data_IF_928879724458
#
_entry.id   IF_928879724458
#
_cell.length_a   1.000
_cell.length_b   1.000
_cell.length_c   1.000
_cell.angle_alpha   90.00
_cell.angle_beta   90.00
_cell.angle_gamma   90.00
#
_symmetry.space_group_name_H-M   'P 1'
#
loop_
_entity.id
_entity.type
_entity.pdbx_description
1 polymer ?
#
# COMPACT_ATOMS: atom_id res chain seq x y z
N UNK A 1 9.03 31.81 33.81
CA UNK A 1 8.67 29.90 33.67
C UNK A 1 7.74 29.15 32.77
N UNK A 2 7.92 28.32 32.62
CA UNK A 2 7.22 28.06 31.59
C UNK A 2 5.55 27.84 31.98
N UNK A 3 5.26 27.22 33.10
CA UNK A 3 4.00 27.25 33.64
C UNK A 3 3.39 28.58 33.87
N UNK A 4 3.88 29.74 33.48
CA UNK A 4 3.24 31.03 33.47
C UNK A 4 2.59 31.09 32.14
N UNK A 5 3.05 30.50 30.79
CA UNK A 5 2.39 31.01 29.61
C UNK A 5 1.50 29.83 29.01
N UNK A 6 2.31 28.40 29.07
CA UNK A 6 1.35 27.10 28.90
C UNK A 6 -0.13 26.82 29.39
N UNK A 7 -0.94 26.28 28.94
CA UNK A 7 -1.89 26.03 29.32
C UNK A 7 -2.49 25.06 29.91
N UNK A 8 -2.74 25.36 31.11
CA UNK A 8 -3.03 24.20 32.21
C UNK A 8 -3.83 22.94 31.99
N UNK A 9 -3.24 21.44 32.50
CA UNK A 9 -3.68 20.36 31.96
C UNK A 9 -5.21 20.44 31.92
N UNK A 10 -5.79 20.99 32.60
CA UNK A 10 -7.38 21.05 33.02
C UNK A 10 -8.13 21.81 32.14
N UNK A 11 -7.52 22.32 31.62
CA UNK A 11 -8.07 23.39 30.76
C UNK A 11 -7.81 22.98 29.52
N UNK A 12 -6.87 22.15 28.92
CA UNK A 12 -6.27 21.55 27.34
C UNK A 12 -7.43 20.40 26.83
N UNK A 13 -8.12 20.87 25.94
CA UNK A 13 -9.07 20.17 25.51
C UNK A 13 -7.86 19.14 24.67
N UNK A 14 -8.53 18.00 24.92
CA UNK A 14 -7.65 16.75 23.81
C UNK A 14 -8.78 15.98 23.71
N UNK A 15 -8.23 14.71 22.84
CA UNK A 15 -9.07 13.67 22.37
C UNK A 15 -8.61 12.28 22.22
N UNK A 16 -9.54 11.25 22.55
CA UNK A 16 -8.71 9.62 23.09
C UNK A 16 -8.10 9.37 21.51
N UNK A 17 -7.12 8.63 21.64
CA UNK A 17 -6.65 7.68 20.91
C UNK A 17 -7.67 7.15 19.68
N UNK A 18 -7.99 7.26 18.40
CA UNK A 18 -8.67 6.33 17.17
C UNK A 18 -9.39 7.83 16.79
N UNK A 19 -9.65 8.97 17.21
CA UNK A 19 -10.45 10.09 17.11
C UNK A 19 -9.83 10.27 15.39
N UNK A 20 -10.75 10.14 14.64
CA UNK A 20 -10.73 10.34 13.19
C UNK A 20 -10.42 12.33 13.09
N UNK A 21 -9.70 12.05 12.08
CA UNK A 21 -9.34 13.05 11.44
C UNK A 21 -10.63 14.67 11.30
N UNK A 22 -11.79 14.07 10.63
CA UNK A 22 -13.02 14.65 10.69
C UNK A 22 -13.28 14.81 12.22
N UNK A 23 -13.59 14.26 12.83
CA UNK A 23 -14.01 14.43 14.48
C UNK A 23 -12.65 15.57 14.77
N UNK A 24 -11.56 14.97 14.96
CA UNK A 24 -10.62 16.10 15.52
C UNK A 24 -10.74 17.59 14.72
N UNK A 25 -11.18 17.90 13.74
CA UNK A 25 -11.55 19.13 13.50
C UNK A 25 -12.59 19.69 13.59
N UNK A 26 -13.29 19.09 13.84
CA UNK A 26 -14.44 19.55 14.39
C UNK A 26 -14.25 20.15 15.69
N UNK A 27 -14.07 19.08 16.35
CA UNK A 27 -13.57 20.09 18.07
C UNK A 27 -12.29 21.37 17.94
N UNK A 28 -11.67 21.01 16.76
CA UNK A 28 -10.88 22.02 16.68
C UNK A 28 -11.42 23.43 15.88
N UNK A 29 -12.68 23.31 15.73
CA UNK A 29 -13.32 24.29 14.77
C UNK A 29 -14.47 24.71 16.06
N UNK A 30 -15.08 24.07 16.67
CA UNK A 30 -15.61 24.21 17.57
C UNK A 30 -14.83 25.36 19.23
N UNK A 31 -13.59 24.20 19.38
CA UNK A 31 -12.92 25.66 21.02
C UNK A 31 -12.00 26.17 20.05
N UNK A 32 -12.03 26.46 18.54
CA UNK A 32 -11.15 27.63 18.05
C UNK A 32 -9.79 27.09 18.20
N UNK A 33 -9.40 26.22 17.94
CA UNK A 33 -7.86 25.73 18.35
C UNK A 33 -7.38 25.79 17.44
N UNK A 34 -5.87 25.51 17.28
CA UNK A 34 -4.92 25.28 16.15
C UNK A 34 -4.52 24.10 15.90
N UNK A 35 -4.47 23.42 17.21
CA UNK A 35 -4.11 22.35 17.02
C UNK A 35 -4.76 21.09 17.99
N UNK A 36 -4.56 19.92 18.18
CA UNK A 36 -5.38 18.78 18.87
C UNK A 36 -4.87 17.66 19.48
N UNK A 37 -4.00 18.05 20.83
CA UNK A 37 -3.68 16.70 21.07
C UNK A 37 -4.47 15.33 21.52
N UNK A 38 -4.00 14.71 20.49
CA UNK A 38 -4.56 13.25 20.67
C UNK A 38 -3.68 12.24 22.06
N UNK A 39 -4.68 11.82 22.76
CA UNK A 39 -4.04 11.33 24.15
C UNK A 39 -4.40 9.58 24.42
N UNK A 40 -4.01 8.63 24.95
CA UNK A 40 -3.86 7.49 25.41
C UNK A 40 -4.98 7.54 26.58
N UNK A 41 -5.33 6.21 27.22
CA UNK A 41 -5.88 5.84 27.99
C UNK A 41 -5.35 6.66 29.30
N UNK A 42 -4.00 6.52 29.71
CA UNK A 42 -3.50 6.97 30.89
C UNK A 42 -2.93 8.39 30.61
N UNK A 43 -3.65 9.49 29.38
CA UNK A 43 -3.51 10.58 29.35
C UNK A 43 -2.34 11.49 28.84
N UNK A 44 -1.34 9.67 27.98
CA UNK A 44 0.13 10.54 27.83
C UNK A 44 0.09 11.00 26.22
N UNK A 45 0.29 12.05 26.09
CA UNK A 45 -0.04 12.78 24.57
C UNK A 45 0.64 11.62 23.19
N UNK A 46 0.00 10.73 22.91
CA UNK A 46 0.30 10.55 21.42
C UNK A 46 0.99 11.06 20.06
N UNK A 47 -0.47 12.41 19.56
CA UNK A 47 0.31 12.72 18.33
C UNK A 47 -0.28 14.29 18.58
N UNK A 48 -0.18 15.16 17.90
CA UNK A 48 -1.45 16.12 17.66
C UNK A 48 -2.03 15.89 16.15
N UNK A 49 -3.21 17.02 15.89
CA UNK A 49 -3.89 16.91 14.94
C UNK A 49 -3.86 18.33 14.20
N UNK A 50 -3.45 18.92 13.53
CA UNK A 50 -3.63 20.34 13.47
C UNK A 50 -4.74 20.78 12.22
N UNK A 51 -5.17 21.88 12.36
CA UNK A 51 -6.30 22.39 11.58
C UNK A 51 -5.80 22.48 9.85
N UNK A 52 -4.80 22.44 9.30
CA UNK A 52 -4.48 22.47 8.20
C UNK A 52 -4.53 21.01 7.83
N UNK A 53 -3.98 20.02 8.26
CA UNK A 53 -3.86 18.18 8.08
C UNK A 53 -5.32 18.33 7.64
N UNK A 54 -6.75 18.32 7.89
CA UNK A 54 -7.86 18.18 7.57
C UNK A 54 -7.86 19.18 6.07
N UNK A 55 -7.51 20.08 5.82
CA UNK A 55 -7.52 21.06 4.87
C UNK A 55 -6.84 20.02 3.64
N UNK A 56 -5.43 19.75 3.71
CA UNK A 56 -4.73 18.50 3.13
C UNK A 56 -4.90 17.98 2.99
N UNK A 57 -6.13 16.94 3.63
CA UNK A 57 -7.07 16.01 3.91
C UNK A 57 -7.99 15.99 2.68
N UNK A 58 -8.79 17.21 2.33
CA UNK A 58 -10.09 17.61 1.69
C UNK A 58 -9.26 17.67 0.17
N UNK A 59 -7.96 18.17 0.54
CA UNK A 59 -7.55 18.48 -1.10
C UNK A 59 -6.99 17.22 -1.55
N UNK A 60 -6.29 16.33 -1.13
CA UNK A 60 -6.28 14.80 -1.66
C UNK A 60 -6.72 13.75 -0.72
N UNK A 61 -8.00 13.72 -1.59
CA UNK A 61 -8.71 12.24 -0.34
C UNK A 61 -8.62 10.80 -0.57
N UNK A 62 -7.82 10.92 -1.87
CA UNK A 62 -7.04 9.26 -2.05
C UNK A 62 -5.64 9.42 -1.49
N UNK A 63 -4.84 10.06 -0.40
CA UNK A 63 -3.88 9.95 -0.21
C UNK A 63 -4.09 8.97 0.94
N UNK A 64 -3.32 7.49 1.19
CA UNK A 64 -3.36 6.68 2.23
C UNK A 64 -1.75 6.47 3.17
N UNK A 65 -2.47 6.80 3.86
CA UNK A 65 -1.85 7.48 5.34
C UNK A 65 -2.01 5.97 6.13
N UNK A 66 -0.79 5.32 6.95
CA UNK A 66 -0.53 4.47 8.27
C UNK A 66 -1.46 4.97 9.59
N UNK A 67 -1.49 4.39 10.48
CA UNK A 67 -1.71 4.47 11.65
C UNK A 67 -0.83 6.18 12.68
N UNK A 68 -0.55 6.19 11.96
CA UNK A 68 0.70 6.74 13.04
C UNK A 68 0.88 8.24 11.70
N UNK A 69 -0.14 8.48 10.64
CA UNK A 69 -0.26 9.37 9.83
C UNK A 69 0.69 9.63 8.75
N UNK A 70 2.05 8.92 8.46
CA UNK A 70 2.55 8.79 7.79
C UNK A 70 2.28 7.87 6.38
N UNK A 71 3.01 8.65 5.16
CA UNK A 71 2.80 7.89 3.88
C UNK A 71 2.52 6.45 3.67
N UNK A 72 1.77 5.44 3.56
CA UNK A 72 2.15 4.33 2.79
C UNK A 72 3.22 4.61 1.68
N UNK A 73 4.64 3.78 1.91
CA UNK A 73 5.23 3.86 0.78
C UNK A 73 5.52 2.64 0.00
N UNK A 74 5.58 1.98 -1.35
CA UNK A 74 6.15 1.44 -2.45
C UNK A 74 7.17 0.28 -2.35
N UNK A 75 7.61 -0.11 -2.44
CA UNK A 75 9.10 0.22 -3.75
C UNK A 75 9.41 -1.08 -4.65
N UNK A 76 10.10 -0.85 -5.44
CA UNK A 76 10.02 -2.05 -6.34
C UNK A 76 11.79 -2.80 -6.40
N UNK A 77 11.11 -4.21 -6.38
CA UNK A 77 12.11 -5.20 -6.52
C UNK A 77 12.01 -6.02 -7.37
N UNK A 78 13.40 -6.63 -7.94
CA UNK A 78 13.36 -7.76 -8.83
C UNK A 78 13.89 -9.06 -8.46
N UNK A 79 13.53 -9.94 -9.30
CA UNK A 79 13.86 -11.41 -8.98
C UNK A 79 15.78 -11.97 -8.68
N UNK A 80 16.43 -10.54 -8.66
CA UNK A 80 17.81 -10.97 -8.82
C UNK A 80 18.43 -11.05 -7.42
N UNK A 81 18.07 -9.95 -6.77
CA UNK A 81 18.76 -9.32 -5.32
C UNK A 81 17.70 -9.38 -4.45
N UNK A 82 16.55 -9.87 -4.16
CA UNK A 82 15.89 -9.57 -3.40
C UNK A 82 15.83 -10.29 -2.05
N UNK A 83 16.87 -11.22 -1.75
CA UNK A 83 17.25 -11.36 -0.11
C UNK A 83 18.30 -10.54 0.23
N UNK A 84 18.81 -9.71 -0.67
CA UNK A 84 19.62 -8.67 0.44
C UNK A 84 18.49 -7.22 0.49
N UNK A 85 17.74 -6.77 -1.11
CA UNK A 85 16.94 -5.89 -0.78
C UNK A 85 15.80 -5.68 -0.56
N UNK A 86 14.87 -7.40 -0.02
CA UNK A 86 14.07 -6.66 0.74
C UNK A 86 14.27 -7.02 2.19
N UNK A 87 15.26 -7.32 2.96
CA UNK A 87 15.43 -7.07 4.09
C UNK A 87 15.85 -5.61 4.54
N UNK A 88 16.12 -4.65 3.42
CA UNK A 88 16.72 -3.55 3.60
C UNK A 88 15.44 -2.84 3.48
N UNK A 89 14.10 -2.95 2.62
CA UNK A 89 13.34 -2.00 2.28
C UNK A 89 12.47 -2.46 3.60
N UNK A 90 11.97 -3.84 3.75
CA UNK A 90 11.55 -4.20 5.09
C UNK A 90 12.25 -2.78 5.99
N UNK A 91 13.20 -3.33 6.78
CA UNK A 91 14.04 -2.20 7.95
C UNK A 91 13.43 -0.58 7.44
N UNK A 92 14.01 -0.46 6.11
CA UNK A 92 13.71 1.03 5.80
C UNK A 92 12.16 1.23 5.81
N UNK A 93 11.16 0.42 6.32
CA UNK A 93 9.84 0.84 6.35
C UNK A 93 9.25 1.05 5.38
N UNK A 94 9.47 0.67 4.14
CA UNK A 94 8.52 0.09 3.41
C UNK A 94 7.27 -0.53 3.36
N UNK A 95 5.67 -0.45 2.93
CA UNK A 95 4.81 -0.99 3.33
C UNK A 95 4.36 -2.12 2.37
N UNK A 96 4.74 -1.96 0.79
CA UNK A 96 4.38 -2.68 0.01
C UNK A 96 5.84 -2.68 -1.18
N UNK A 97 5.90 -4.02 -1.30
CA UNK A 97 7.06 -4.66 -2.24
C UNK A 97 6.00 -4.74 -3.59
N UNK A 98 6.40 -4.74 -4.63
CA UNK A 98 6.25 -4.94 -6.41
C UNK A 98 7.03 -5.52 -6.87
N UNK A 99 7.23 -6.84 -7.20
CA UNK A 99 8.41 -7.46 -8.35
C UNK A 99 8.15 -6.65 -9.59
N UNK A 100 8.77 -5.87 -9.95
CA UNK A 100 8.63 -5.38 -11.19
C UNK A 100 9.34 -6.26 -12.07
N UNK A 101 8.88 -6.72 -13.44
CA UNK A 101 9.64 -7.40 -14.35
C UNK A 101 8.37 -7.42 -15.50
N UNK A 102 9.09 -7.21 -16.51
CA UNK A 102 8.25 -7.68 -17.87
C UNK A 102 7.79 -9.12 -18.11
N UNK A 103 7.81 -10.05 -16.80
CA UNK A 103 7.36 -11.12 -17.38
C UNK A 103 7.20 -11.97 -16.06
N UNK A 104 5.59 -11.93 -15.59
CA UNK A 104 5.76 -12.65 -14.45
C UNK A 104 5.48 -13.88 -13.92
N UNK A 105 4.82 -14.14 -15.61
CA UNK A 105 4.69 -15.90 -15.17
C UNK A 105 6.21 -16.69 -15.29
N UNK A 106 6.87 -16.46 -14.01
CA UNK A 106 7.98 -17.26 -13.80
C UNK A 106 8.14 -17.65 -12.44
N UNK A 107 9.25 -19.11 -12.59
CA UNK A 107 9.69 -19.38 -11.29
C UNK A 107 10.02 -18.08 -10.38
N UNK A 108 10.93 -17.36 -11.15
CA UNK A 108 11.58 -16.68 -10.56
C UNK A 108 10.87 -15.86 -9.14
N UNK A 109 9.16 -15.09 -9.87
CA UNK A 109 8.67 -14.23 -9.02
C UNK A 109 8.19 -15.24 -8.03
N UNK A 110 8.04 -16.61 -7.83
CA UNK A 110 7.22 -17.51 -6.80
C UNK A 110 8.74 -17.17 -6.08
N UNK A 111 9.78 -17.90 -6.54
CA UNK A 111 10.75 -18.01 -5.37
C UNK A 111 11.39 -16.73 -4.69
N UNK A 112 10.95 -15.49 -4.82
CA UNK A 112 10.97 -14.47 -4.45
C UNK A 112 9.74 -14.03 -3.36
N UNK A 113 8.37 -14.27 -4.19
CA UNK A 113 7.02 -14.46 -3.16
C UNK A 113 7.35 -15.30 -2.14
N UNK A 114 8.09 -16.77 -2.17
CA UNK A 114 7.92 -17.44 -1.36
C UNK A 114 9.20 -17.32 0.16
N UNK A 115 10.06 -16.52 -0.98
CA UNK A 115 11.04 -16.01 0.14
C UNK A 115 10.71 -14.92 1.15
N UNK A 116 9.52 -14.04 0.78
CA UNK A 116 8.97 -12.82 1.28
C UNK A 116 8.06 -13.37 2.47
N UNK A 117 7.04 -14.41 1.74
CA UNK A 117 6.56 -15.12 2.67
C UNK A 117 6.79 -15.93 3.80
N UNK A 118 7.84 -16.59 4.03
CA UNK A 118 8.28 -17.25 4.63
C UNK A 118 9.07 -16.37 5.58
N UNK A 119 9.47 -15.16 5.72
CA UNK A 119 10.06 -14.06 6.58
C UNK A 119 9.54 -12.93 6.99
N UNK A 120 8.44 -12.81 6.46
CA UNK A 120 7.26 -11.98 6.60
C UNK A 120 5.84 -12.33 7.15
N UNK A 121 6.19 -13.50 6.60
CA UNK A 121 4.38 -13.50 6.55
C UNK A 121 3.39 -12.80 5.54
N UNK A 122 2.62 -11.90 6.15
CA UNK A 122 1.36 -11.35 5.87
C UNK A 122 1.55 -9.96 5.98
N UNK A 123 2.75 -9.74 7.17
CA UNK A 123 3.21 -7.90 7.61
C UNK A 123 3.67 -7.33 6.48
N UNK A 124 3.84 -8.19 5.01
CA UNK A 124 4.36 -7.09 4.17
C UNK A 124 3.52 -6.99 3.32
N UNK A 125 3.11 -6.37 2.15
CA UNK A 125 2.18 -6.48 0.78
C UNK A 125 3.15 -6.62 -0.36
N UNK A 126 2.65 -8.13 -1.13
CA UNK A 126 3.79 -8.52 -2.21
C UNK A 126 2.75 -8.14 -3.63
N UNK A 127 2.93 -7.25 -4.38
CA UNK A 127 2.40 -7.42 -5.70
C UNK A 127 3.11 -7.62 -6.71
N UNK A 128 2.98 -8.73 -7.48
CA UNK A 128 3.52 -9.72 -8.38
C UNK A 128 3.10 -9.06 -10.05
N UNK A 129 4.05 -9.50 -10.68
CA UNK A 129 3.55 -9.08 -12.55
C UNK A 129 4.83 -9.16 -13.35
N UNK A 130 4.68 -8.71 -14.57
CA UNK A 130 3.32 -8.39 -14.93
C UNK A 130 3.09 -9.43 -16.02
N UNK A 131 1.70 -9.81 -15.73
CA UNK A 131 1.11 -10.97 -16.80
C UNK A 131 0.05 -10.62 -17.64
N UNK A 132 -0.58 -11.03 -18.57
CA UNK A 132 -1.78 -10.95 -19.48
C UNK A 132 -2.71 -11.85 -19.92
N UNK A 133 -2.54 -12.97 -18.72
CA UNK A 133 -3.18 -14.27 -19.10
C UNK A 133 -4.03 -14.61 -17.42
N UNK A 134 -4.71 -15.39 -17.94
CA UNK A 134 -5.62 -16.41 -16.67
C UNK A 134 -4.71 -17.19 -16.04
N UNK A 135 -3.62 -17.77 -17.01
CA UNK A 135 -2.88 -18.68 -15.79
C UNK A 135 -1.74 -18.31 -15.15
N UNK A 136 -1.33 -16.90 -16.22
CA UNK A 136 0.04 -16.11 -15.17
C UNK A 136 -0.76 -15.40 -13.63
N UNK A 137 -1.92 -15.20 -14.08
CA UNK A 137 -2.87 -14.39 -12.35
C UNK A 137 -2.92 -15.82 -12.05
N UNK A 138 -3.29 -17.03 -12.50
CA UNK A 138 -3.54 -17.87 -10.89
C UNK A 138 -1.82 -18.79 -10.27
N UNK A 139 -1.20 -18.67 -11.35
CA UNK A 139 -0.27 -18.67 -10.70
C UNK A 139 0.65 -17.82 -9.85
N UNK A 140 0.35 -16.95 -9.94
CA UNK A 140 0.64 -15.49 -8.59
C UNK A 140 -0.24 -15.49 -8.01
N UNK A 141 -1.31 -15.90 -7.75
CA UNK A 141 -2.45 -15.91 -6.67
C UNK A 141 -2.31 -16.60 -5.77
N UNK A 142 -2.24 -18.01 -6.56
CA UNK A 142 -1.46 -19.59 -5.72
C UNK A 142 0.08 -19.33 -5.15
N UNK A 143 0.74 -18.06 -5.42
CA UNK A 143 1.94 -18.49 -5.33
C UNK A 143 2.09 -17.19 -4.01
N UNK A 144 0.69 -16.56 -3.62
CA UNK A 144 0.62 -15.35 -2.26
C UNK A 144 1.07 -13.79 -2.69
N UNK A 145 0.56 -13.36 -3.99
CA UNK A 145 1.07 -11.90 -4.26
C UNK A 145 -0.55 -11.69 -3.73
N UNK A 146 -0.42 -10.46 -2.97
CA UNK A 146 -1.39 -9.54 -2.74
C UNK A 146 -2.36 -8.71 -3.60
N UNK A 147 -1.67 -8.33 -4.50
CA UNK A 147 -2.35 -7.90 -6.34
C UNK A 147 -1.50 -8.22 -7.25
N UNK A 148 -1.72 -8.13 -8.28
CA UNK A 148 -0.91 -8.48 -9.46
C UNK A 148 -1.27 -7.16 -10.57
N UNK A 149 0.06 -7.07 -11.22
CA UNK A 149 0.37 -5.78 -12.14
C UNK A 149 0.09 -6.75 -13.82
N UNK A 150 -0.80 -6.28 -14.38
CA UNK A 150 -1.27 -6.83 -15.97
C UNK A 150 -1.04 -5.94 -16.80
N UNK A 151 -0.19 -6.34 -17.65
CA UNK A 151 -0.23 -5.72 -18.94
C UNK A 151 1.75 -6.12 -19.42
N UNK A 152 2.15 -6.39 -20.89
CA UNK A 152 3.05 -6.52 -21.06
C UNK A 152 3.71 -5.56 -22.51
N UNK A 153 4.17 -4.82 -23.07
CA UNK A 153 4.33 -4.17 -23.60
C UNK A 153 4.11 -3.21 -24.17
N UNK A 154 2.68 -2.70 -23.46
CA UNK A 154 1.61 -1.50 -23.78
C UNK A 154 2.25 -0.50 -23.81
N UNK A 155 3.21 0.07 -23.19
CA UNK A 155 3.57 1.62 -23.47
C UNK A 155 4.61 1.91 -24.86
N UNK A 156 4.67 2.62 -24.85
CA UNK A 156 4.93 3.76 -26.74
C UNK A 156 6.47 3.04 -27.27
N UNK A 157 7.66 3.04 -25.28
CA UNK A 157 8.68 3.06 -25.84
C UNK A 157 9.22 1.68 -25.42
N UNK A 158 8.41 0.53 -24.99
CA UNK A 158 8.54 -0.96 -24.38
C UNK A 158 9.17 -1.62 -25.59
N UNK A 159 10.08 -2.51 -26.11
CA UNK A 159 10.40 -3.13 -26.96
C UNK A 159 10.37 -4.85 -26.28
N UNK A 160 9.65 -5.44 -25.31
CA UNK A 160 9.46 -6.24 -24.75
C UNK A 160 8.85 -7.24 -25.60
N UNK A 161 7.61 -6.84 -26.43
CA UNK A 161 7.71 -7.58 -27.44
C UNK A 161 7.77 -7.77 -28.78
N UNK A 162 9.18 -7.01 -29.32
CA UNK A 162 10.04 -6.92 -30.28
C UNK A 162 10.91 -8.09 -30.38
N UNK A 163 11.51 -8.08 -28.29
CA UNK A 163 12.67 -8.47 -28.51
C UNK A 163 12.66 -10.00 -27.74
N UNK A 164 10.95 -10.27 -26.98
CA UNK A 164 10.92 -11.60 -26.09
C UNK A 164 9.75 -12.53 -27.32
N UNK A 165 9.00 -12.07 -28.09
CA UNK A 165 7.82 -12.04 -28.59
C UNK A 165 6.72 -12.51 -28.00
N UNK A 166 6.30 -11.97 -27.12
CA UNK A 166 5.66 -11.96 -25.67
C UNK A 166 4.72 -10.65 -25.26
N UNK A 167 3.67 -10.40 -25.22
CA UNK A 167 2.58 -9.55 -25.43
C UNK A 167 1.02 -9.90 -25.42
N UNK A 168 -0.25 -8.98 -25.00
CA UNK A 168 -1.52 -9.27 -25.30
C UNK A 168 -1.66 -7.54 -25.45
N UNK A 169 -2.75 -7.58 -26.21
CA UNK A 169 -3.73 -6.07 -25.99
C UNK A 169 -4.35 -6.07 -24.77
N UNK A 170 -3.91 -4.49 -24.42
CA UNK A 170 -3.97 -4.33 -22.89
C UNK A 170 -5.66 -4.58 -22.53
N UNK A 171 -6.51 -4.28 -23.20
CA UNK A 171 -7.93 -4.41 -23.05
C UNK A 171 -8.14 -5.92 -23.02
N UNK A 172 -7.74 -6.48 -23.99
CA UNK A 172 -7.93 -7.87 -23.74
C UNK A 172 -7.71 -9.00 -22.70
N UNK A 173 -6.29 -8.34 -22.24
CA UNK A 173 -5.36 -8.69 -20.72
C UNK A 173 -6.52 -8.52 -19.46
N UNK A 174 -6.60 -7.21 -19.46
CA UNK A 174 -7.20 -6.76 -18.58
C UNK A 174 -8.62 -7.73 -18.04
N UNK A 175 -9.13 -8.37 -19.39
CA UNK A 175 -10.92 -8.58 -19.36
C UNK A 175 -10.30 -9.94 -19.19
N UNK A 176 -9.73 -10.77 -19.32
CA UNK A 176 -9.13 -11.70 -18.90
C UNK A 176 -9.08 -12.27 -17.49
N UNK A 177 -7.74 -11.42 -17.21
CA UNK A 177 -7.65 -11.50 -16.01
C UNK A 177 -8.15 -10.98 -14.98
N UNK A 178 -9.59 -10.12 -14.89
CA UNK A 178 -10.50 -9.85 -14.37
C UNK A 178 -11.17 -10.71 -14.20
N UNK A 179 -11.38 -11.52 -15.43
CA UNK A 179 -12.43 -12.66 -15.29
C UNK A 179 -12.02 -14.02 -14.01
N UNK A 180 -10.48 -14.07 -14.41
CA UNK A 180 -9.67 -15.11 -13.78
C UNK A 180 -9.68 -14.82 -12.14
N UNK A 181 -9.22 -12.97 -12.22
CA UNK A 181 -9.47 -12.72 -10.13
C UNK A 181 -10.69 -13.50 -9.65
N UNK A 182 -11.51 -13.22 -10.48
CA UNK A 182 -13.08 -13.09 -9.79
C UNK A 182 -13.53 -14.66 -9.77
N UNK A 183 -12.81 -15.83 -10.86
CA UNK A 183 -13.26 -16.91 -10.42
C UNK A 183 -12.30 -17.25 -9.34
N UNK A 184 -11.03 -16.87 -9.03
CA UNK A 184 -10.24 -17.40 -7.86
C UNK A 184 -10.73 -16.77 -6.79
N UNK A 185 -11.32 -15.70 -6.64
CA UNK A 185 -12.03 -15.18 -5.81
C UNK A 185 -13.43 -16.00 -5.33
N UNK A 186 -14.44 -16.61 -5.86
CA UNK A 186 -15.32 -17.63 -5.94
C UNK A 186 -15.04 -19.00 -5.59
N UNK A 187 -13.73 -19.49 -5.73
CA UNK A 187 -13.21 -20.23 -5.52
C UNK A 187 -12.64 -20.38 -3.59
N UNK A 188 -12.20 -19.38 -3.53
CA UNK A 188 -10.85 -19.32 -2.03
C UNK A 188 -11.83 -17.99 -1.13
N UNK A 189 -12.53 -17.37 -1.39
CA UNK A 189 -12.94 -16.11 -0.48
C UNK A 189 -11.91 -15.21 -0.65
N UNK A 190 -10.87 -15.48 -1.41
CA UNK A 190 -9.77 -14.21 -1.49
C UNK A 190 -9.72 -13.37 -2.21
N UNK A 191 -10.11 -11.97 -2.29
CA UNK A 191 -9.73 -11.40 -3.30
C UNK A 191 -8.44 -10.45 -3.62
N UNK A 192 -7.84 -10.74 -4.72
CA UNK A 192 -6.32 -9.93 -5.42
C UNK A 192 -6.99 -9.06 -6.12
N UNK A 193 -6.58 -7.73 -5.63
CA UNK A 193 -7.16 -6.49 -6.75
C UNK A 193 -5.95 -6.57 -7.87
N UNK A 194 -6.30 -6.17 -8.65
CA UNK A 194 -5.19 -6.07 -10.10
C UNK A 194 -5.25 -4.72 -10.44
N UNK A 195 -3.81 -4.76 -10.92
CA UNK A 195 -3.54 -3.02 -11.44
C UNK A 195 -3.53 -3.19 -13.16
N UNK A 196 -3.96 -2.53 -13.70
CA UNK A 196 -3.64 -2.36 -15.34
C UNK A 196 -2.74 -0.88 -15.66
N UNK A 197 -0.98 -1.97 -16.20
CA UNK A 197 -0.12 -0.94 -16.34
C UNK A 197 0.18 -0.80 -17.84
#
# INVERSE_FOLDING_TARGET
KVATFMTPLEKLVTAPLGTSLKEANDIIWDHKLNSLPIVDEKGRLMYFVFRKDYAEHKINPREILDEEKRYMVGAGINTLDYEKRVPALVEAGADVLCIDSSEGYTCWQKKTIDFIREKYGDKVKVGAGNVVDRDGFMFLAEAGADFIKIGIGGGSICITRETKGIGRGQATAVIEVAKARDEYYEKTGIYIPICSD
#
